data_IF_237315401247
#
_entry.id   IF_237315401247
#
_cell.length_a   1.000
_cell.length_b   1.000
_cell.length_c   1.000
_cell.angle_alpha   90.00
_cell.angle_beta   90.00
_cell.angle_gamma   90.00
#
_symmetry.space_group_name_H-M   'P 1'
#
loop_
_entity.id
_entity.type
_entity.pdbx_description
1 polymer ?
#
# COMPACT_ATOMS: atom_id res chain seq x y z
N UNK A 1 4.08 2.20 -15.82
CA UNK A 1 4.26 3.32 -14.89
C UNK A 1 4.33 4.56 -15.22
N UNK A 2 4.70 4.79 -15.81
CA UNK A 2 5.31 6.49 -16.14
C UNK A 2 3.83 7.49 -15.79
N UNK A 3 2.87 6.88 -15.76
CA UNK A 3 1.90 7.50 -15.65
C UNK A 3 1.64 7.88 -13.64
N UNK A 4 1.85 6.53 -13.32
CA UNK A 4 1.45 6.47 -11.89
C UNK A 4 3.08 6.91 -11.11
N UNK A 5 3.90 6.94 -11.79
CA UNK A 5 5.22 7.95 -11.04
C UNK A 5 5.03 9.54 -11.57
N UNK A 6 4.25 9.63 -12.27
CA UNK A 6 4.35 11.28 -12.49
C UNK A 6 3.64 11.90 -11.99
N UNK A 7 2.11 10.77 -11.60
CA UNK A 7 1.34 11.66 -10.77
C UNK A 7 0.08 10.15 -10.08
N UNK A 8 0.89 9.48 -8.92
CA UNK A 8 0.05 8.48 -8.47
C UNK A 8 -1.45 8.90 -7.67
N UNK A 9 -2.00 9.79 -7.55
CA UNK A 9 -3.15 10.51 -7.19
C UNK A 9 -3.84 10.75 -8.37
N UNK A 10 -3.47 11.13 -9.70
CA UNK A 10 -4.12 11.04 -10.76
C UNK A 10 -4.54 9.73 -11.18
N UNK A 11 -3.44 9.25 -11.48
CA UNK A 11 -3.56 7.72 -11.54
C UNK A 11 -4.70 6.56 -11.29
N UNK A 12 -4.19 7.17 -9.62
CA UNK A 12 -5.72 6.27 -8.99
C UNK A 12 -6.58 6.70 -9.19
N UNK A 13 -7.57 7.56 -9.09
CA UNK A 13 -8.81 8.57 -9.32
C UNK A 13 -9.12 8.26 -10.49
N UNK A 14 -8.27 8.34 -11.14
CA UNK A 14 -8.64 8.45 -12.88
C UNK A 14 -8.49 7.14 -13.87
N UNK A 15 -7.48 6.36 -13.34
CA UNK A 15 -7.19 5.10 -14.62
C UNK A 15 -7.46 3.74 -13.27
N UNK A 16 -7.19 4.14 -12.24
CA UNK A 16 -6.95 2.49 -11.43
C UNK A 16 -8.20 2.31 -11.23
N UNK A 17 -8.71 3.64 -10.18
CA UNK A 17 -10.09 2.64 -9.15
C UNK A 17 -11.28 3.24 -10.06
N UNK A 18 -11.46 3.58 -11.31
CA UNK A 18 -12.71 3.82 -12.19
C UNK A 18 -12.45 1.94 -13.08
N UNK A 19 -11.43 1.30 -13.02
CA UNK A 19 -11.63 0.05 -13.57
C UNK A 19 -12.06 -1.46 -12.20
N UNK A 20 -11.35 -0.64 -11.45
CA UNK A 20 -11.85 -1.68 -10.41
C UNK A 20 -12.69 -1.54 -9.11
N UNK A 21 -13.52 -0.26 -8.79
CA UNK A 21 -14.68 -0.23 -8.33
C UNK A 21 -15.90 0.48 -9.15
N UNK A 22 -16.97 0.38 -9.62
CA UNK A 22 -18.03 1.13 -10.28
C UNK A 22 -18.40 2.25 -9.41
N UNK A 23 -18.03 2.40 -8.48
CA UNK A 23 -18.28 3.72 -7.81
C UNK A 23 -17.48 4.70 -8.43
N UNK A 24 -16.18 4.92 -8.82
CA UNK A 24 -15.19 5.74 -9.45
C UNK A 24 -15.83 5.50 -11.12
N UNK A 25 -16.71 5.05 -11.85
CA UNK A 25 -16.86 4.97 -13.21
C UNK A 25 -17.15 6.59 -13.33
N UNK A 26 -16.18 7.21 -14.43
CA UNK A 26 -16.83 8.80 -14.92
C UNK A 26 -15.34 9.56 -14.05
N UNK A 27 -14.90 9.18 -13.06
CA UNK A 27 -13.81 9.73 -12.78
C UNK A 27 -12.50 10.12 -14.05
N UNK A 28 -12.62 9.25 -15.08
CA UNK A 28 -12.13 9.06 -15.90
C UNK A 28 -11.41 9.97 -17.08
N UNK A 29 -12.82 11.00 -16.89
CA UNK A 29 -13.03 11.81 -17.28
C UNK A 29 -12.49 13.70 -16.63
N UNK A 30 -11.97 13.09 -15.36
CA UNK A 30 -11.46 14.58 -14.66
C UNK A 30 -9.82 14.85 -15.23
N UNK A 31 -9.76 16.35 -15.42
CA UNK A 31 -8.31 16.64 -15.89
C UNK A 31 -7.46 16.11 -14.87
N UNK A 32 -6.62 15.81 -15.11
CA UNK A 32 -5.34 16.82 -14.11
C UNK A 32 -5.85 17.78 -13.24
N UNK A 33 -4.88 17.55 -12.09
CA UNK A 33 -4.68 18.84 -11.32
C UNK A 33 -4.22 20.27 -12.04
N UNK A 34 -2.96 20.00 -12.67
CA UNK A 34 -2.50 20.92 -13.27
C UNK A 34 -3.30 21.61 -14.11
N UNK A 35 -4.61 21.09 -14.79
CA UNK A 35 -5.84 21.62 -15.52
C UNK A 35 -6.73 22.54 -14.57
N UNK A 36 -7.00 22.73 -13.21
CA UNK A 36 -7.66 23.25 -12.37
C UNK A 36 -6.20 24.39 -11.69
N UNK A 37 -5.32 24.65 -12.50
CA UNK A 37 -4.76 25.82 -11.80
C UNK A 37 -5.69 27.22 -12.13
N UNK A 38 -5.24 28.18 -11.18
CA UNK A 38 -6.16 29.66 -11.01
C UNK A 38 -6.70 30.08 -12.17
N UNK A 39 -6.01 30.26 -13.31
CA UNK A 39 -6.01 31.12 -14.11
C UNK A 39 -6.87 29.88 -15.24
N UNK A 40 -7.28 28.83 -14.87
CA UNK A 40 -7.91 28.32 -15.62
C UNK A 40 -9.10 27.42 -15.02
N UNK A 41 -9.21 28.07 -13.83
CA UNK A 41 -10.41 27.35 -12.95
C UNK A 41 -11.46 27.19 -13.43
N UNK A 42 -12.24 28.32 -14.31
CA UNK A 42 -13.08 27.95 -15.14
C UNK A 42 -13.39 26.92 -16.10
N UNK A 43 -12.37 26.74 -17.00
CA UNK A 43 -12.22 25.99 -17.70
C UNK A 43 -12.23 24.41 -17.17
N UNK A 44 -11.68 23.96 -16.46
CA UNK A 44 -11.24 22.82 -15.21
C UNK A 44 -12.29 22.64 -14.79
N UNK A 45 -12.91 23.52 -14.46
CA UNK A 45 -14.46 23.27 -13.40
C UNK A 45 -15.54 22.54 -14.49
N UNK A 46 -15.69 23.02 -15.26
CA UNK A 46 -16.38 22.23 -16.22
C UNK A 46 -16.25 20.75 -16.32
N UNK A 47 -15.39 20.42 -16.21
CA UNK A 47 -15.73 18.21 -15.92
C UNK A 47 -16.16 17.90 -15.29
N UNK A 48 -16.43 18.94 -13.95
CA UNK A 48 -17.16 18.31 -12.85
C UNK A 48 -18.72 18.43 -12.94
N UNK A 49 -18.81 19.29 -14.20
CA UNK A 49 -20.49 19.54 -14.51
C UNK A 49 -21.11 18.08 -15.24
N UNK A 50 -20.08 17.63 -16.16
CA UNK A 50 -20.07 16.29 -16.72
C UNK A 50 -21.38 15.64 -16.10
N UNK A 51 -22.19 14.62 -16.46
CA UNK A 51 -23.45 13.78 -15.76
C UNK A 51 -22.38 12.62 -15.60
N UNK A 52 -21.47 11.67 -16.27
CA UNK A 52 -20.93 10.92 -15.27
C UNK A 52 -20.07 11.44 -14.13
N UNK A 53 -19.04 12.46 -14.46
CA UNK A 53 -18.29 12.82 -13.28
C UNK A 53 -19.51 13.10 -11.87
N UNK A 54 -20.54 13.78 -12.29
CA UNK A 54 -21.55 13.92 -11.25
C UNK A 54 -21.59 12.88 -10.33
N UNK A 55 -22.55 11.61 -11.21
CA UNK A 55 -22.77 10.90 -10.82
C UNK A 55 -21.79 10.03 -9.89
N UNK A 56 -20.28 9.84 -10.41
CA UNK A 56 -19.52 9.10 -9.69
C UNK A 56 -19.39 10.34 -8.19
N UNK A 57 -19.19 11.34 -8.32
CA UNK A 57 -18.73 12.35 -6.98
C UNK A 57 -19.72 11.93 -5.85
N UNK A 58 -21.29 11.55 -6.11
CA UNK A 58 -22.93 11.49 -5.49
C UNK A 58 -22.64 10.04 -4.77
N UNK A 59 -22.00 8.90 -5.96
CA UNK A 59 -21.75 7.67 -5.32
C UNK A 59 -20.77 7.67 -4.17
N UNK A 60 -19.33 8.29 -4.45
CA UNK A 60 -18.21 8.13 -3.46
C UNK A 60 -18.81 8.99 -2.68
N UNK A 61 -19.19 9.93 -2.50
CA UNK A 61 -20.21 11.18 -0.41
C UNK A 61 -20.94 9.99 -0.31
N UNK A 62 -21.99 9.15 -0.98
CA UNK A 62 -22.68 8.42 -0.06
C UNK A 62 -21.66 6.92 0.13
N UNK A 63 -20.91 6.49 0.02
CA UNK A 63 -19.87 5.23 0.14
C UNK A 63 -19.08 6.17 1.00
N UNK A 64 -18.52 7.47 1.35
CA UNK A 64 -18.01 8.48 2.33
C UNK A 64 -18.72 7.66 3.81
N UNK A 65 -20.18 8.09 3.81
CA UNK A 65 -21.03 7.78 4.76
C UNK A 65 -21.09 7.06 5.78
N UNK A 66 -21.01 5.94 4.99
CA UNK A 66 -21.13 4.95 5.48
C UNK A 66 -19.48 3.63 5.98
N UNK A 67 -18.30 4.50 5.39
CA UNK A 67 -17.31 4.37 5.53
C UNK A 67 -17.43 5.29 7.21
N UNK A 68 -17.62 5.98 7.07
CA UNK A 68 -17.88 7.32 8.25
C UNK A 68 -18.41 6.18 9.44
N UNK A 69 -19.75 5.78 9.37
CA UNK A 69 -20.63 4.59 10.19
C UNK A 69 -19.57 3.87 10.55
N UNK A 70 -18.80 2.97 9.62
CA UNK A 70 -18.08 1.71 10.13
C UNK A 70 -17.10 1.95 11.06
N UNK A 71 -15.99 3.42 10.23
CA UNK A 71 -15.10 3.49 11.39
C UNK A 71 -15.18 4.11 12.94
N UNK A 72 -16.44 4.17 13.22
CA UNK A 72 -17.06 4.91 14.30
C UNK A 72 -17.57 3.39 15.07
N UNK A 73 -17.85 2.55 14.67
CA UNK A 73 -18.30 0.99 15.44
C UNK A 73 -17.10 0.73 15.73
N UNK A 74 -15.75 0.40 14.51
CA UNK A 74 -14.54 -0.27 14.71
C UNK A 74 -14.09 0.53 15.90
N UNK A 75 -13.90 1.74 16.27
CA UNK A 75 -13.27 2.77 17.33
C UNK A 75 -14.08 2.37 18.47
N UNK A 76 -15.39 2.71 18.70
CA UNK A 76 -16.23 1.85 19.55
C UNK A 76 -15.82 0.61 20.47
N UNK A 77 -15.48 -0.21 19.39
CA UNK A 77 -15.39 -2.05 19.51
C UNK A 77 -13.87 -2.07 20.46
N UNK A 78 -12.55 -1.13 19.81
CA UNK A 78 -11.44 -1.19 20.11
C UNK A 78 -11.35 -0.77 21.87
N UNK A 79 -11.73 0.27 21.98
CA UNK A 79 -12.13 0.85 23.16
C UNK A 79 -12.64 0.64 24.08
N UNK A 80 -13.80 -0.45 23.93
CA UNK A 80 -14.48 -1.48 24.68
C UNK A 80 -13.66 -2.59 25.13
N UNK A 81 -12.78 -3.11 24.17
CA UNK A 81 -11.20 -4.40 23.73
C UNK A 81 -10.74 -3.95 24.78
N UNK A 82 -10.05 -2.81 25.04
CA UNK A 82 -8.90 -1.81 25.22
C UNK A 82 -9.34 -1.89 26.79
N UNK A 83 -10.10 -1.47 27.22
CA UNK A 83 -10.73 -1.18 28.32
C UNK A 83 -10.99 -2.23 29.11
N UNK A 84 -10.99 -3.35 28.85
CA UNK A 84 -11.16 -4.74 29.16
C UNK A 84 -9.57 -5.55 28.83
N UNK A 85 -8.31 -5.06 28.45
CA UNK A 85 -7.36 -5.65 29.17
C UNK A 85 -6.73 -6.27 27.93
N UNK A 86 -7.90 -5.73 27.00
CA UNK A 86 -7.38 -6.32 25.28
C UNK A 86 -7.04 -5.27 24.11
N UNK A 87 -5.92 -4.40 24.05
CA UNK A 87 -5.43 -3.95 23.10
C UNK A 87 -5.11 -4.17 21.86
N UNK A 88 -5.52 -3.24 21.12
CA UNK A 88 -5.33 -3.96 19.37
C UNK A 88 -3.50 -3.91 19.17
N UNK A 89 -3.55 -5.10 18.38
CA UNK A 89 -1.78 -5.09 18.15
C UNK A 89 -1.73 -4.27 16.85
N UNK A 90 -2.56 -4.01 16.30
CA UNK A 90 -2.11 -2.54 15.22
C UNK A 90 -3.23 -1.85 14.84
N UNK A 91 -3.02 -0.64 14.46
CA UNK A 91 -4.50 0.08 13.43
C UNK A 91 -4.17 0.03 12.33
N UNK A 92 -2.76 0.71 12.26
CA UNK A 92 -2.72 0.85 10.54
C UNK A 92 -1.89 -0.30 9.84
N UNK A 93 -2.29 -0.77 8.26
CA UNK A 93 -2.30 -1.36 7.83
C UNK A 93 -1.10 -0.78 6.43
N UNK A 94 -0.22 -1.25 5.65
CA UNK A 94 0.49 -1.16 4.84
C UNK A 94 0.86 -2.31 4.00
N UNK A 95 1.41 -2.01 2.88
CA UNK A 95 1.77 -2.98 2.04
C UNK A 95 3.70 -2.69 1.44
N UNK A 96 4.28 -4.11 1.40
CA UNK A 96 5.25 -3.89 0.49
C UNK A 96 5.55 -3.36 -0.66
N UNK A 97 6.22 -2.57 -1.41
CA UNK A 97 6.42 -2.19 -2.83
C UNK A 97 6.20 -2.98 -3.47
N UNK A 98 6.64 -3.98 -3.62
CA UNK A 98 6.52 -5.09 -4.56
C UNK A 98 5.27 -5.51 -4.63
N UNK A 99 4.15 -5.71 -3.69
CA UNK A 99 3.26 -6.51 -3.27
C UNK A 99 2.44 -4.88 -3.89
N UNK A 100 2.84 -4.06 -3.97
CA UNK A 100 1.49 -2.63 -4.23
C UNK A 100 1.50 -3.11 -5.83
N UNK A 101 2.63 -3.37 -6.45
CA UNK A 101 2.49 -3.42 -8.11
C UNK A 101 1.85 -4.60 -8.95
N UNK A 102 2.13 -5.86 -7.97
CA UNK A 102 1.74 -6.97 -8.31
C UNK A 102 0.15 -7.23 -7.85
N UNK A 103 -0.35 -6.78 -6.69
CA UNK A 103 -1.76 -6.89 -6.21
C UNK A 103 -2.78 -6.12 -6.87
N UNK A 104 -2.18 -4.33 -7.22
CA UNK A 104 -3.01 -3.55 -7.24
C UNK A 104 -2.83 -2.87 -8.59
N UNK A 105 -1.31 -2.60 -9.27
CA UNK A 105 -1.60 -1.82 -10.25
C UNK A 105 -0.82 -3.13 -11.64
N UNK A 106 -0.25 -4.00 -11.98
CA UNK A 106 -0.07 -4.69 -13.14
C UNK A 106 -0.23 -5.66 -12.75
N UNK A 107 -0.89 -6.81 -12.17
CA UNK A 107 -1.12 -8.17 -11.57
C UNK A 107 -0.32 -8.77 -11.24
N UNK A 108 -0.23 -10.42 -10.89
CA UNK A 108 0.87 -11.55 -10.64
C UNK A 108 1.53 -11.55 -11.99
N UNK A 109 0.58 -11.79 -13.13
CA UNK A 109 1.21 -12.64 -14.63
C UNK A 109 2.29 -11.07 -15.12
N UNK A 110 1.95 -9.81 -14.82
CA UNK A 110 2.59 -8.64 -15.99
C UNK A 110 3.66 -8.47 -14.40
N UNK A 111 3.50 -8.58 -13.81
CA UNK A 111 5.11 -8.26 -12.57
C UNK A 111 5.74 -9.57 -12.74
N UNK A 112 5.61 -10.52 -12.67
CA UNK A 112 6.28 -11.63 -13.05
C UNK A 112 7.05 -11.47 -14.30
N UNK A 113 6.16 -11.50 -15.23
CA UNK A 113 7.04 -11.06 -16.58
C UNK A 113 7.99 -9.92 -16.52
N UNK A 114 8.09 -9.10 -15.43
CA UNK A 114 8.82 -7.56 -15.40
C UNK A 114 10.00 -8.29 -14.59
N UNK A 115 9.65 -8.82 -14.53
CA UNK A 115 11.54 -9.40 -13.88
C UNK A 115 12.56 -9.62 -14.73
N UNK A 116 11.91 -9.84 -15.90
CA UNK A 116 12.40 -10.45 -17.02
C UNK A 116 12.89 -9.42 -17.85
N UNK A 117 11.68 -8.57 -18.34
CA UNK A 117 11.38 -7.97 -19.80
C UNK A 117 11.78 -6.75 -19.49
N UNK A 118 11.32 -6.16 -18.63
CA UNK A 118 10.86 -4.49 -17.15
C UNK A 118 11.56 -4.40 -16.69
N UNK A 119 13.24 -4.74 -16.06
CA UNK A 119 13.81 -4.40 -15.12
C UNK A 119 13.97 -3.51 -14.14
N UNK A 120 14.58 -2.43 -15.05
CA UNK A 120 15.07 -1.45 -15.16
C UNK A 120 13.42 -0.54 -14.93
N UNK A 121 12.36 -0.49 -15.35
CA UNK A 121 11.30 0.22 -15.15
C UNK A 121 10.70 -0.35 -14.02
N UNK A 122 10.88 -1.82 -13.42
CA UNK A 122 10.27 -2.21 -12.27
C UNK A 122 11.01 -1.47 -10.94
N UNK A 123 12.54 -1.58 -11.08
CA UNK A 123 13.34 -1.12 -10.26
C UNK A 123 12.79 0.15 -9.83
N UNK A 124 12.32 1.23 -10.80
CA UNK A 124 12.37 2.84 -10.84
C UNK A 124 10.82 2.89 -10.20
N UNK A 125 10.57 1.73 -10.45
CA UNK A 125 8.55 2.12 -9.80
C UNK A 125 8.48 1.46 -8.24
N UNK A 126 9.71 0.47 -7.93
CA UNK A 126 10.05 0.09 -6.72
C UNK A 126 10.13 0.80 -5.90
N UNK A 127 11.08 1.91 -6.15
CA UNK A 127 11.38 2.69 -5.04
C UNK A 127 11.14 4.37 -5.40
N UNK A 128 9.89 4.68 -6.19
CA UNK A 128 9.03 5.40 -6.03
C UNK A 128 8.04 5.09 -5.43
N UNK A 129 7.26 3.62 -5.33
CA UNK A 129 6.28 2.84 -4.37
C UNK A 129 6.94 3.15 -2.90
N UNK A 130 8.41 3.08 -2.42
CA UNK A 130 8.75 3.15 -1.45
C UNK A 130 8.34 4.30 -0.66
N UNK A 131 9.22 5.25 -1.61
CA UNK A 131 9.00 6.81 -1.07
C UNK A 131 7.01 7.16 -0.94
N UNK A 132 6.51 6.80 -1.45
CA UNK A 132 4.78 6.82 -1.43
C UNK A 132 4.06 6.26 -0.13
N UNK A 133 4.77 4.49 -0.17
CA UNK A 133 4.23 4.27 1.02
C UNK A 133 4.84 4.55 2.57
N UNK A 134 6.12 5.12 2.23
CA UNK A 134 7.06 5.61 3.62
C UNK A 134 6.25 6.47 4.08
N UNK A 135 5.76 7.93 3.24
CA UNK A 135 5.01 8.75 3.41
C UNK A 135 3.63 8.59 4.18
N UNK A 136 2.67 7.92 3.34
CA UNK A 136 1.21 7.87 3.59
C UNK A 136 1.45 6.73 4.72
N UNK A 137 2.48 5.85 5.37
CA UNK A 137 2.40 5.03 6.38
C UNK A 137 2.74 5.59 7.50
N UNK A 138 3.44 6.54 7.38
CA UNK A 138 4.10 7.71 8.76
C UNK A 138 3.04 8.58 9.10
N UNK A 139 1.75 9.19 8.08
CA UNK A 139 0.94 9.71 8.18
C UNK A 139 -0.58 9.18 8.61
N UNK A 140 -0.52 7.85 8.64
CA UNK A 140 -1.82 6.74 8.68
C UNK A 140 -1.68 6.38 9.95
N UNK A 141 -0.25 5.91 10.54
CA UNK A 141 0.38 5.80 11.73
C UNK A 141 0.15 6.94 12.75
N UNK A 142 0.78 8.02 12.67
CA UNK A 142 0.74 9.35 13.32
C UNK A 142 -0.84 9.56 13.28
N UNK A 143 -1.85 9.70 12.39
CA UNK A 143 -3.49 9.96 12.86
C UNK A 143 -4.20 8.67 13.28
N UNK A 144 -3.38 7.57 13.71
CA UNK A 144 -4.12 6.47 13.97
C UNK A 144 -3.34 6.64 16.10
N UNK A 145 -2.64 7.22 16.10
CA UNK A 145 -1.74 7.50 17.32
C UNK A 145 -1.42 5.74 17.75
N UNK A 146 -1.49 4.84 16.43
CA UNK A 146 -0.83 3.31 17.05
C UNK A 146 0.97 3.22 16.10
N UNK A 147 2.01 2.91 17.28
CA UNK A 147 3.07 2.76 16.15
C UNK A 147 3.24 1.49 15.76
N UNK A 148 2.46 0.53 15.98
CA UNK A 148 2.55 -0.55 15.09
C UNK A 148 2.18 -0.47 13.34
N UNK A 149 2.23 -1.22 12.55
CA UNK A 149 1.56 -1.36 11.47
C UNK A 149 1.83 -2.58 10.89
N UNK A 150 0.62 -2.91 10.14
CA UNK A 150 0.75 -4.23 10.31
C UNK A 150 1.09 -4.42 8.34
N UNK A 151 1.68 -5.18 7.98
CA UNK A 151 1.94 -5.52 6.53
C UNK A 151 1.71 -6.98 5.58
N UNK A 152 0.75 -7.30 5.51
CA UNK A 152 0.49 -8.64 4.97
C UNK A 152 1.83 -9.02 3.52
N UNK A 153 2.57 -9.88 3.26
CA UNK A 153 3.46 -10.15 2.64
C UNK A 153 3.08 -11.21 1.59
N UNK A 154 2.65 -11.10 0.98
CA UNK A 154 2.15 -12.37 -0.31
C UNK A 154 3.01 -12.61 -0.79
N UNK A 155 3.76 -12.10 -2.00
CA UNK A 155 5.05 -12.35 -2.94
C UNK A 155 6.91 -12.46 -2.71
N UNK A 156 6.32 -12.47 -1.51
CA UNK A 156 8.18 -13.03 -0.74
C UNK A 156 8.09 -14.47 -1.04
N UNK A 157 7.24 -15.58 -0.91
CA UNK A 157 7.70 -17.02 -0.67
C UNK A 157 8.45 -17.24 -2.25
N UNK A 158 9.62 -18.34 -1.72
CA UNK A 158 9.92 -18.99 -2.48
C UNK A 158 8.91 -19.84 -3.99
N UNK A 159 8.19 -19.96 -3.80
CA UNK A 159 7.25 -20.41 -5.49
C UNK A 159 6.94 -19.34 -6.53
N UNK A 160 7.02 -18.09 -5.81
CA UNK A 160 7.01 -17.20 -6.64
C UNK A 160 8.22 -16.19 -7.40
N UNK A 161 9.58 -16.46 -6.68
CA UNK A 161 10.73 -15.97 -7.39
C UNK A 161 11.46 -16.40 -6.73
N UNK A 162 12.89 -16.86 -7.42
CA UNK A 162 14.28 -17.16 -7.19
C UNK A 162 14.54 -15.94 -5.94
N UNK A 163 15.48 -16.83 -4.96
CA UNK A 163 16.16 -15.85 -4.11
C UNK A 163 17.23 -14.80 -4.92
N UNK A 164 17.78 -15.22 -5.85
CA UNK A 164 18.15 -14.01 -6.54
C UNK A 164 17.10 -12.60 -7.23
N UNK A 165 15.96 -13.19 -7.39
CA UNK A 165 14.67 -11.99 -7.79
C UNK A 165 14.51 -11.42 -6.27
N UNK A 166 14.33 -12.32 -5.21
CA UNK A 166 14.02 -11.81 -4.16
C UNK A 166 14.91 -10.78 -3.67
N UNK A 167 16.29 -10.70 -3.15
CA UNK A 167 17.10 -9.82 -3.51
C UNK A 167 17.47 -8.67 -4.31
N UNK A 168 17.28 -9.11 -5.40
CA UNK A 168 16.81 -8.10 -6.12
C UNK A 168 15.68 -7.18 -6.50
N UNK A 169 14.46 -7.56 -6.49
CA UNK A 169 13.42 -6.93 -6.53
C UNK A 169 12.57 -6.44 -5.40
N UNK A 170 12.22 -7.76 -4.78
CA UNK A 170 11.77 -7.32 -3.54
C UNK A 170 11.90 -7.04 -2.26
N UNK A 171 13.11 -7.11 -1.47
CA UNK A 171 13.57 -7.29 -0.57
C UNK A 171 14.22 -5.55 0.01
N UNK A 172 15.16 -5.51 -1.11
CA UNK A 172 15.37 -4.27 -1.27
C UNK A 172 14.90 -3.01 -0.64
N UNK A 173 13.66 -2.74 -1.19
CA UNK A 173 12.68 -2.29 -1.20
C UNK A 173 11.93 -2.07 -0.16
N UNK A 174 11.69 -3.41 0.32
CA UNK A 174 10.42 -3.29 1.78
C UNK A 174 11.88 -3.15 2.59
N UNK A 175 12.82 -3.66 2.66
CA UNK A 175 13.72 -3.20 3.66
C UNK A 175 14.09 -1.92 3.92
N UNK A 176 14.23 -1.08 2.97
CA UNK A 176 14.05 0.35 3.08
C UNK A 176 12.97 1.27 3.78
N UNK A 177 11.74 0.01 2.82
CA UNK A 177 10.25 0.93 3.83
C UNK A 177 10.45 0.75 5.23
N UNK A 178 10.69 -0.15 5.56
CA UNK A 178 10.67 -0.69 6.94
C UNK A 178 11.64 0.32 7.72
N UNK A 179 13.12 0.50 7.48
CA UNK A 179 13.85 1.23 7.80
C UNK A 179 13.62 2.67 8.33
N UNK A 180 12.82 3.19 7.17
CA UNK A 180 12.42 4.32 7.39
C UNK A 180 11.02 4.63 8.28
N UNK A 181 10.41 3.77 8.58
CA UNK A 181 9.48 3.39 9.31
C UNK A 181 10.05 3.36 10.70
N UNK A 182 10.71 2.90 10.78
CA UNK A 182 11.23 2.45 12.66
C UNK A 182 12.17 3.66 12.70
N UNK A 183 12.86 4.76 11.95
CA UNK A 183 13.82 5.97 12.17
C UNK A 183 12.31 6.60 12.50
N UNK A 184 11.43 6.79 11.92
CA UNK A 184 9.88 7.49 12.22
C UNK A 184 9.20 7.16 13.20
N UNK A 185 10.09 6.23 14.19
CA UNK A 185 9.17 5.62 15.69
C UNK A 185 8.44 4.35 14.87
N UNK A 186 8.44 4.14 14.30
CA UNK A 186 7.04 2.77 13.87
C UNK A 186 7.88 1.53 13.98
N UNK A 187 6.96 0.49 14.33
CA UNK A 187 7.08 -0.80 15.04
C UNK A 187 6.78 -1.85 13.69
N UNK A 188 7.22 -2.26 12.25
CA UNK A 188 6.52 -2.74 11.49
C UNK A 188 6.50 -4.36 11.67
N UNK A 189 5.03 -4.49 11.57
CA UNK A 189 4.48 -6.37 11.26
C UNK A 189 4.52 -6.99 10.35
N UNK A 190 5.47 -7.06 10.08
CA UNK A 190 4.97 -8.69 8.34
C UNK A 190 4.55 -9.34 8.66
N UNK A 191 3.40 -9.93 8.33
CA UNK A 191 3.25 -11.27 8.07
C UNK A 191 3.27 -12.13 7.44
N UNK A 192 4.77 -12.84 7.37
CA UNK A 192 5.19 -13.68 6.25
C UNK A 192 4.31 -15.09 6.06
N UNK A 193 3.42 -14.61 4.57
CA UNK A 193 2.40 -15.74 4.21
C UNK A 193 3.21 -16.94 3.57
N UNK A 194 2.71 -18.23 3.68
CA UNK A 194 3.33 -18.98 3.50
C UNK A 194 4.76 -19.31 3.70
N UNK A 195 5.41 -20.07 3.62
CA UNK A 195 6.91 -20.80 4.10
C UNK A 195 7.73 -19.94 3.49
N UNK A 196 8.68 -18.83 4.47
CA UNK A 196 9.45 -18.20 4.27
C UNK A 196 10.75 -19.01 4.67
N UNK A 197 11.13 -20.45 4.88
CA UNK A 197 12.25 -20.65 5.14
C UNK A 197 13.43 -20.50 4.49
N UNK A 198 13.70 -20.27 3.62
CA UNK A 198 15.00 -19.99 2.71
C UNK A 198 15.24 -18.19 2.60
N UNK A 199 14.38 -17.99 3.27
CA UNK A 199 14.16 -15.83 3.54
C UNK A 199 15.06 -15.78 4.63
N UNK A 200 14.63 -16.51 5.85
CA UNK A 200 15.42 -16.39 6.86
C UNK A 200 16.73 -15.40 6.79
N UNK A 201 17.52 -15.55 6.61
CA UNK A 201 19.09 -15.32 6.52
C UNK A 201 19.29 -13.90 6.07
N UNK A 202 18.28 -13.50 4.92
CA UNK A 202 18.40 -12.62 4.10
C UNK A 202 17.29 -11.31 4.62
N UNK A 203 15.88 -12.13 5.50
CA UNK A 203 14.86 -10.79 5.73
C UNK A 203 15.38 -10.69 7.61
N UNK A 204 16.38 -10.96 8.21
CA UNK A 204 16.98 -11.05 9.27
C UNK A 204 17.82 -9.60 9.15
N UNK A 205 18.14 -8.79 8.14
CA UNK A 205 18.91 -7.57 8.03
C UNK A 205 18.06 -6.66 8.15
N UNK A 206 17.17 -6.43 10.19
CA UNK A 206 16.66 -5.28 10.30
C UNK A 206 17.21 -4.90 11.99
N UNK A 207 16.76 -3.85 12.10
CA UNK A 207 17.34 -3.61 13.61
C UNK A 207 17.08 -4.26 14.01
N UNK A 208 17.41 -5.23 15.70
CA UNK A 208 17.23 -6.06 16.64
C UNK A 208 16.19 -5.19 17.16
N UNK A 209 14.97 -6.25 17.68
CA UNK A 209 13.68 -5.23 18.52
C UNK A 209 13.17 -4.25 18.42
N UNK A 210 13.28 -4.03 16.91
CA UNK A 210 13.03 -3.16 15.77
C UNK A 210 11.78 -3.19 14.99
N UNK A 211 11.86 -4.90 14.88
CA UNK A 211 9.99 -5.25 14.22
C UNK A 211 9.78 -6.35 14.68
N UNK A 212 8.57 -6.75 14.40
CA UNK A 212 7.54 -7.79 15.12
C UNK A 212 7.58 -9.07 14.12
N UNK A 213 8.41 -9.94 13.42
CA UNK A 213 8.09 -11.12 12.67
C UNK A 213 6.50 -11.86 13.17
N UNK A 214 5.79 -12.12 11.87
CA UNK A 214 4.91 -12.75 12.27
C UNK A 214 4.68 -13.83 11.18
N UNK A 215 5.07 -15.40 11.12
CA UNK A 215 5.13 -16.13 10.02
C UNK A 215 4.21 -17.27 10.02
N UNK A 216 3.66 -17.77 8.93
CA UNK A 216 2.19 -18.77 8.84
C UNK A 216 3.09 -19.99 9.05
N UNK A 217 4.02 -20.67 8.00
CA UNK A 217 4.54 -21.50 8.19
C UNK A 217 5.76 -21.80 8.23
N UNK A 218 6.80 -21.03 8.23
CA UNK A 218 8.53 -20.93 8.63
C UNK A 218 8.79 -21.60 9.33
N UNK A 219 9.53 -22.26 9.45
CA UNK A 219 10.61 -23.30 10.41
C UNK A 219 11.03 -21.91 11.89
N UNK A 220 10.18 -22.15 12.54
CA UNK A 220 10.61 -21.18 14.01
C UNK A 220 11.93 -21.95 14.45
N UNK A 221 12.39 -23.26 14.34
CA UNK A 221 13.83 -23.51 15.18
C UNK A 221 14.85 -22.70 14.48
N UNK A 222 14.37 -22.56 13.39
CA UNK A 222 15.71 -21.58 12.08
C UNK A 222 15.57 -20.30 12.70
N UNK A 223 14.66 -19.71 12.88
CA UNK A 223 14.00 -18.03 12.64
C UNK A 223 14.38 -17.83 14.42
N UNK A 224 14.54 -18.56 14.98
CA UNK A 224 15.45 -18.45 16.22
C UNK A 224 16.83 -18.31 16.48
#
# INVERSE_FOLDING_TARGET
YEEFIFDPTAFYLTKYLPRVLGIFDGMEELPYLPGLHYFRLVGGMRAFAKPRVRAALEKIMKAAEEVERFANVHVEFTNRMTAQGFPTSHISTSVAPYDLIADYFRGATGTMKDLYRNKDELLEMLDKATVFLTKQTIAWSRASGHPVVFFPVHWAPDRFMSQKQFETFWWPSFRKLMINLIDAGIIPMPLWEADCTKRLETIRDIPPGKCIYWFERTDMVKAF
#
